data_IF_107949129715
#
_entry.id   IF_107949129715
#
_cell.length_a   1.000
_cell.length_b   1.000
_cell.length_c   1.000
_cell.angle_alpha   90.00
_cell.angle_beta   90.00
_cell.angle_gamma   90.00
#
_symmetry.space_group_name_H-M   'P 1'
#
loop_
_entity.id
_entity.type
_entity.pdbx_description
1 polymer ?
#
# COMPACT_ATOMS: atom_id res chain seq x y z
N UNK A 1 -5.23 3.55 6.16
CA UNK A 1 -3.92 3.48 5.04
C UNK A 1 -2.80 4.10 6.43
N UNK A 2 -1.59 3.17 6.33
CA UNK A 2 -0.52 3.75 7.55
C UNK A 2 0.82 3.01 6.82
N UNK A 3 1.82 3.69 6.25
CA UNK A 3 2.76 2.63 5.58
C UNK A 3 3.93 3.20 7.01
N UNK A 4 4.47 2.12 7.69
CA UNK A 4 6.06 2.51 9.03
C UNK A 4 7.04 1.66 8.52
N UNK A 5 8.12 2.04 7.89
CA UNK A 5 9.07 1.44 7.16
C UNK A 5 10.07 1.18 8.33
N UNK A 6 10.00 1.62 9.38
CA UNK A 6 10.60 1.63 10.89
C UNK A 6 10.02 0.60 11.27
N UNK A 7 9.12 0.21 11.33
CA UNK A 7 8.14 -0.98 12.03
C UNK A 7 8.10 -2.29 11.61
N UNK A 8 8.23 -1.72 10.03
CA UNK A 8 8.36 -2.58 8.68
C UNK A 8 7.07 -3.42 9.05
N UNK A 9 6.21 -2.26 8.86
CA UNK A 9 4.37 -2.06 8.71
C UNK A 9 3.67 -1.56 7.81
N UNK A 10 2.61 -2.11 7.26
CA UNK A 10 1.73 -1.40 6.47
C UNK A 10 0.45 -2.36 7.01
N UNK A 11 -0.84 -1.03 6.74
CA UNK A 11 -1.89 -1.36 7.48
C UNK A 11 -3.00 -0.99 7.04
N UNK A 12 -4.24 -1.41 6.56
CA UNK A 12 -5.93 -0.64 5.96
C UNK A 12 -6.20 -1.21 7.07
N UNK A 13 -7.63 0.39 6.86
CA UNK A 13 -8.94 0.12 8.31
C UNK A 13 -9.59 0.46 7.07
N UNK A 14 -11.18 -0.07 7.37
CA UNK A 14 -12.26 0.40 6.73
C UNK A 14 -13.61 0.63 7.83
N UNK A 15 -13.99 1.92 7.67
CA UNK A 15 -14.98 1.54 8.87
C UNK A 15 -14.47 1.74 10.39
N UNK A 16 -13.12 2.59 10.88
CA UNK A 16 -12.49 2.40 11.71
C UNK A 16 -12.33 0.53 11.93
N UNK A 17 -12.20 -0.48 11.47
CA UNK A 17 -11.68 -1.59 11.59
C UNK A 17 -10.75 -1.68 10.97
N UNK A 18 -9.55 -2.42 11.61
CA UNK A 18 -8.38 -3.09 10.60
C UNK A 18 -8.68 -4.05 10.42
N UNK A 19 -8.10 -3.99 8.77
CA UNK A 19 -8.47 -5.04 7.82
C UNK A 19 -7.61 -5.97 6.93
N UNK A 20 -6.38 -5.53 7.27
CA UNK A 20 -5.30 -6.52 7.03
C UNK A 20 -4.08 -5.23 7.49
N UNK A 21 -2.81 -6.56 7.63
CA UNK A 21 -1.37 -5.57 8.07
C UNK A 21 -0.67 -6.49 7.90
N UNK A 22 0.32 -6.19 6.74
CA UNK A 22 1.64 -6.62 6.32
C UNK A 22 3.18 -6.05 5.95
N UNK A 23 3.82 -7.21 6.14
CA UNK A 23 5.12 -6.27 5.75
C UNK A 23 5.34 -5.37 4.67
N UNK A 24 6.49 -4.40 5.22
CA UNK A 24 6.68 -3.35 3.68
C UNK A 24 8.41 -3.81 3.12
N UNK A 25 8.87 -4.88 3.73
CA UNK A 25 9.99 -5.55 3.07
C UNK A 25 10.13 -6.99 3.72
N UNK A 26 11.35 -7.59 3.45
CA UNK A 26 11.99 -8.91 3.54
C UNK A 26 11.14 -9.97 3.02
N UNK A 27 11.59 -11.32 3.15
CA UNK A 27 11.32 -12.42 2.82
C UNK A 27 9.87 -12.70 2.54
N UNK A 28 8.74 -12.24 3.45
CA UNK A 28 7.52 -12.40 3.57
C UNK A 28 6.99 -11.70 2.07
N UNK A 29 7.10 -10.51 2.33
CA UNK A 29 7.09 -9.10 1.10
C UNK A 29 7.14 -9.63 -0.09
N UNK A 30 8.92 -9.93 -0.32
CA UNK A 30 9.27 -10.67 -1.45
C UNK A 30 8.41 -11.91 -1.76
N UNK A 31 8.24 -12.83 -1.17
CA UNK A 31 7.28 -14.05 -1.63
C UNK A 31 6.10 -13.08 -2.31
N UNK A 32 5.39 -12.08 -1.39
CA UNK A 32 4.05 -11.81 -1.94
C UNK A 32 4.17 -11.16 -3.54
N UNK A 33 4.98 -10.71 -3.71
CA UNK A 33 5.21 -9.80 -4.92
C UNK A 33 5.91 -11.07 -5.93
N UNK A 34 6.39 -12.01 -5.82
CA UNK A 34 6.75 -13.01 -6.40
C UNK A 34 5.30 -14.36 -6.83
N UNK A 35 4.71 -13.90 -5.81
CA UNK A 35 3.04 -14.95 -5.71
C UNK A 35 2.19 -13.98 -6.50
N UNK A 36 2.44 -12.86 -6.61
CA UNK A 36 1.04 -12.02 -7.58
C UNK A 36 1.45 -11.94 -9.06
N UNK A 37 0.64 -10.96 -9.52
CA UNK A 37 0.31 -10.84 -10.88
C UNK A 37 1.92 -9.52 -11.44
N UNK A 38 2.05 -8.99 -10.68
CA UNK A 38 3.52 -8.05 -10.52
C UNK A 38 5.03 -8.62 -10.68
N UNK A 39 4.73 -9.85 -10.52
CA UNK A 39 6.09 -10.30 -10.36
C UNK A 39 7.28 -9.79 -11.37
N UNK A 40 6.60 -10.24 -12.71
CA UNK A 40 7.80 -9.34 -13.91
C UNK A 40 7.91 -8.12 -13.95
N UNK A 41 7.25 -7.28 -13.20
CA UNK A 41 7.32 -5.65 -13.02
C UNK A 41 8.74 -5.18 -12.13
N UNK A 42 9.70 -5.14 -13.42
CA UNK A 42 10.77 -4.38 -12.49
C UNK A 42 11.09 -3.80 -11.64
N UNK A 43 10.15 -2.39 -11.25
CA UNK A 43 10.38 -1.40 -9.98
C UNK A 43 8.81 -1.65 -9.11
N UNK A 44 8.33 -2.70 -9.53
CA UNK A 44 7.03 -2.78 -9.26
C UNK A 44 7.47 -2.38 -7.33
N UNK A 45 7.06 -2.23 -6.46
CA UNK A 45 7.29 -1.93 -4.68
C UNK A 45 8.62 -2.04 -4.29
N UNK A 46 9.36 -1.23 -5.09
CA UNK A 46 10.91 -1.38 -4.65
C UNK A 46 11.50 0.33 -3.69
N UNK A 47 10.54 1.72 -3.96
CA UNK A 47 10.75 2.20 -3.69
C UNK A 47 9.93 2.64 -2.30
N UNK A 48 10.49 3.28 -1.27
CA UNK A 48 10.29 3.45 -0.02
C UNK A 48 9.45 5.01 0.03
N UNK A 49 9.52 5.95 -0.70
CA UNK A 49 8.91 6.97 -1.28
C UNK A 49 8.78 7.36 -2.79
N UNK A 50 7.25 7.53 -2.54
CA UNK A 50 6.62 7.98 -3.52
C UNK A 50 5.27 8.96 -3.87
N UNK A 51 4.49 8.83 -4.47
CA UNK A 51 3.06 9.86 -4.84
C UNK A 51 1.48 9.37 -4.02
N UNK A 52 1.20 9.60 -3.71
CA UNK A 52 -0.14 9.17 -3.31
C UNK A 52 -0.92 9.74 -4.72
N UNK A 53 -2.05 8.23 -4.98
CA UNK A 53 -3.36 8.26 -6.26
C UNK A 53 -4.37 7.73 -5.89
N UNK A 54 -4.82 8.55 -6.60
CA UNK A 54 -6.84 8.46 -6.58
C UNK A 54 -7.27 7.67 -8.28
N UNK A 55 -7.29 6.32 -8.08
CA UNK A 55 -7.93 6.23 -9.22
C UNK A 55 -8.73 6.09 -9.82
N UNK A 56 -9.16 6.72 -10.61
CA UNK A 56 -10.19 5.72 -11.76
C UNK A 56 -10.62 4.90 -12.63
N UNK A 57 -11.09 4.47 -12.65
CA UNK A 57 -11.32 2.66 -13.70
C UNK A 57 -12.51 2.55 -14.26
N UNK A 58 -13.06 3.67 -15.04
CA UNK A 58 -14.19 3.72 -15.72
C UNK A 58 -15.83 4.34 -14.90
N UNK A 59 -15.45 3.74 -13.51
CA UNK A 59 -16.99 4.24 -13.02
C UNK A 59 -16.55 5.48 -12.08
N UNK A 60 -18.13 6.08 -11.43
CA UNK A 60 -17.90 7.31 -11.26
C UNK A 60 -17.91 7.14 -9.43
N UNK A 61 -16.82 7.44 -9.15
CA UNK A 61 -16.51 7.51 -7.31
C UNK A 61 -16.57 9.24 -7.25
N UNK A 62 -16.23 9.44 -5.80
CA UNK A 62 -16.29 10.48 -5.21
C UNK A 62 -15.66 10.48 -4.04
N UNK A 63 -14.41 11.58 -3.94
CA UNK A 63 -14.12 11.58 -2.47
C UNK A 63 -13.82 12.65 -2.04
N UNK A 64 -13.30 12.92 -0.54
CA UNK A 64 -13.76 13.80 0.41
C UNK A 64 -12.58 13.33 1.25
N UNK A 65 -12.79 14.80 1.87
CA UNK A 65 -11.68 14.39 3.47
C UNK A 65 -10.18 13.67 3.55
N UNK A 66 -9.83 13.79 2.12
CA UNK A 66 -8.44 13.39 1.97
C UNK A 66 -7.20 13.63 3.04
N UNK A 67 -6.51 13.01 4.15
CA UNK A 67 -5.31 13.74 5.34
C UNK A 67 -4.36 12.88 4.73
N UNK A 68 -3.57 13.56 5.30
CA UNK A 68 -1.42 12.54 5.49
C UNK A 68 -1.03 13.53 6.68
N UNK A 69 -0.69 12.48 7.20
CA UNK A 69 0.41 12.57 8.56
C UNK A 69 1.17 11.85 8.22
N UNK A 70 2.51 12.67 8.31
CA UNK A 70 4.22 11.96 8.16
C UNK A 70 4.19 11.24 9.90
N UNK A 71 5.06 10.34 9.76
CA UNK A 71 5.77 9.12 10.44
C UNK A 71 6.64 9.38 11.00
#
# INVERSE_FOLDING_TARGET
LSIDYNANKGSVKLNNVEIVTFPLSGPEWDALVDNSKFADWEDFAKYKTGKIGLQDHGDKVSYRNIKIREL
#
